data_IF_960732621147
#
_entry.id   IF_960732621147
#
_cell.length_a   1.000
_cell.length_b   1.000
_cell.length_c   1.000
_cell.angle_alpha   90.00
_cell.angle_beta   90.00
_cell.angle_gamma   90.00
#
_symmetry.space_group_name_H-M   'P 1'
#
loop_
_entity.id
_entity.type
_entity.pdbx_description
1 polymer ?
#
# COMPACT_ATOMS: atom_id res chain seq x y z
N UNK A 1 -30.27 -20.10 1.16
CA UNK A 1 -29.74 -20.00 2.38
C UNK A 1 -28.72 -20.72 2.84
N UNK A 2 -27.71 -21.03 2.13
CA UNK A 2 -27.13 -22.36 2.41
C UNK A 2 -25.53 -21.47 2.97
N UNK A 3 -25.15 -20.32 2.10
CA UNK A 3 -24.18 -19.68 2.09
C UNK A 3 -23.04 -18.75 2.97
N UNK A 4 -24.42 -19.00 4.41
CA UNK A 4 -23.60 -18.41 5.56
C UNK A 4 -22.79 -19.28 6.87
N UNK A 5 -22.99 -20.67 6.77
CA UNK A 5 -22.00 -21.45 7.09
C UNK A 5 -20.69 -21.55 6.93
N UNK A 6 -20.73 -21.72 5.64
CA UNK A 6 -19.47 -22.04 5.20
C UNK A 6 -18.51 -20.97 5.27
N UNK A 7 -19.00 -19.58 5.21
CA UNK A 7 -17.89 -18.55 5.65
C UNK A 7 -17.71 -18.69 7.13
N UNK A 8 -18.30 -18.96 8.11
CA UNK A 8 -18.10 -19.03 9.60
C UNK A 8 -17.01 -19.86 9.77
N UNK A 9 -17.05 -20.92 8.96
CA UNK A 9 -15.80 -21.91 9.50
C UNK A 9 -14.03 -21.59 8.66
N UNK A 10 -14.28 -20.43 7.71
CA UNK A 10 -13.04 -20.19 7.12
C UNK A 10 -12.39 -19.30 7.94
N UNK A 11 -13.76 -18.18 8.32
CA UNK A 11 -13.10 -17.39 9.16
C UNK A 11 -12.31 -17.62 10.76
N UNK A 12 -13.06 -18.79 11.26
CA UNK A 12 -12.94 -19.47 12.33
C UNK A 12 -11.50 -20.18 12.05
N UNK A 13 -10.23 -20.09 11.65
CA UNK A 13 -9.38 -21.35 11.01
C UNK A 13 -8.33 -20.28 10.96
N UNK A 14 -8.09 -18.55 10.70
CA UNK A 14 -7.62 -17.67 10.87
C UNK A 14 -7.42 -16.70 11.66
N UNK A 15 -6.73 -16.80 12.67
CA UNK A 15 -6.13 -15.92 14.43
C UNK A 15 -7.49 -15.96 14.97
N UNK A 16 -7.60 -15.89 15.94
CA UNK A 16 -8.45 -16.05 16.93
C UNK A 16 -8.69 -14.25 18.00
N UNK A 17 -7.93 -13.49 16.93
CA UNK A 17 -7.96 -11.83 16.89
C UNK A 17 -9.42 -11.23 16.17
N UNK A 18 -9.99 -10.21 16.61
CA UNK A 18 -10.81 -9.48 16.12
C UNK A 18 -10.25 -8.76 14.39
N UNK A 19 -10.40 -8.69 13.54
CA UNK A 19 -9.65 -8.32 12.04
C UNK A 19 -9.41 -7.03 12.43
N UNK A 20 -10.05 -6.08 12.99
CA UNK A 20 -10.02 -4.87 12.98
C UNK A 20 -8.82 -4.26 14.58
N UNK A 21 -8.61 -5.34 14.93
CA UNK A 21 -7.62 -5.03 16.49
C UNK A 21 -6.12 -5.62 15.01
N UNK A 22 -6.59 -6.49 14.63
CA UNK A 22 -5.41 -6.98 13.57
C UNK A 22 -5.15 -6.13 13.18
N UNK A 23 -5.46 -5.66 12.19
CA UNK A 23 -5.78 -4.49 11.21
C UNK A 23 -4.84 -2.83 12.20
N UNK A 24 -5.47 -2.35 13.39
CA UNK A 24 -5.06 -1.52 14.11
C UNK A 24 -3.40 -2.19 14.76
N UNK A 25 -3.39 -3.14 15.13
CA UNK A 25 -2.14 -3.48 15.52
C UNK A 25 -0.73 -3.73 14.27
N UNK A 26 -1.19 -3.72 13.02
CA UNK A 26 -0.09 -4.07 12.09
C UNK A 26 -0.06 -2.41 11.14
N UNK A 27 -0.68 -1.17 11.80
CA UNK A 27 -1.08 -0.28 11.62
C UNK A 27 -0.08 0.37 12.31
N UNK A 28 0.09 0.08 13.78
CA UNK A 28 0.61 0.82 14.79
C UNK A 28 2.20 -0.35 14.59
N UNK A 29 2.35 -1.29 14.14
CA UNK A 29 3.59 -2.04 13.93
C UNK A 29 4.47 -1.38 12.85
N UNK A 30 3.89 -0.84 11.81
CA UNK A 30 4.04 -0.23 10.60
C UNK A 30 4.70 1.26 11.08
N UNK A 31 3.96 2.15 11.69
CA UNK A 31 4.14 2.84 12.22
C UNK A 31 5.26 2.96 13.38
N UNK A 32 5.23 2.13 14.14
CA UNK A 32 6.74 1.98 14.76
C UNK A 32 8.12 1.57 14.68
N UNK A 33 7.75 0.25 13.46
CA UNK A 33 9.17 0.08 12.51
C UNK A 33 9.41 1.22 11.91
N UNK A 34 8.50 2.12 10.63
CA UNK A 34 9.23 2.91 9.89
C UNK A 34 9.79 4.12 10.76
N UNK A 35 9.15 4.31 11.80
CA UNK A 35 9.95 5.53 12.62
C UNK A 35 11.19 4.92 13.85
N UNK A 36 11.42 3.52 13.94
CA UNK A 36 12.60 3.27 14.58
C UNK A 36 13.83 2.60 13.84
N UNK A 37 13.41 2.44 12.35
CA UNK A 37 14.45 1.44 11.63
C UNK A 37 15.56 2.61 11.70
N UNK A 38 15.16 3.97 11.10
CA UNK A 38 16.21 4.56 10.34
C UNK A 38 16.93 5.08 11.96
N UNK A 39 16.55 5.19 12.72
CA UNK A 39 17.58 5.51 13.90
C UNK A 39 18.14 4.40 14.54
N UNK A 40 17.98 3.03 14.25
CA UNK A 40 18.82 1.82 14.88
C UNK A 40 19.53 1.98 13.63
N UNK A 41 19.27 2.32 12.11
CA UNK A 41 20.96 2.01 11.34
C UNK A 41 21.65 3.20 11.62
N UNK A 42 21.12 4.49 11.93
CA UNK A 42 22.33 5.66 12.02
C UNK A 42 23.05 5.25 13.47
N UNK A 43 22.99 4.53 14.22
CA UNK A 43 23.85 3.89 15.75
C UNK A 43 24.68 3.28 14.84
N UNK A 44 24.67 2.45 13.87
CA UNK A 44 25.70 1.26 13.43
C UNK A 44 27.06 1.80 13.50
N UNK A 45 28.34 1.56 13.42
CA UNK A 45 29.58 1.52 13.19
C UNK A 45 30.11 1.64 11.13
N UNK A 46 29.07 0.21 11.02
CA UNK A 46 29.92 -0.75 10.29
C UNK A 46 28.52 -0.07 8.54
N UNK A 47 28.85 -0.10 7.37
CA UNK A 47 27.94 0.21 6.24
C UNK A 47 27.39 -1.33 6.15
N UNK A 48 27.62 -2.24 6.36
CA UNK A 48 27.34 -4.18 6.28
C UNK A 48 26.19 -3.75 7.31
N UNK A 49 26.33 -3.42 8.44
CA UNK A 49 25.41 -3.69 9.47
C UNK A 49 24.43 -2.89 8.82
N UNK A 50 24.56 -1.29 8.70
CA UNK A 50 23.40 -1.17 8.22
C UNK A 50 22.35 -1.53 7.02
N UNK A 51 23.02 -1.98 5.88
CA UNK A 51 22.33 -2.53 4.59
C UNK A 51 21.83 -3.66 5.36
N UNK A 52 22.31 -4.34 6.40
CA UNK A 52 21.35 -5.73 7.04
C UNK A 52 20.12 -5.30 8.01
N UNK A 53 20.20 -3.98 8.81
CA UNK A 53 19.17 -3.59 9.25
C UNK A 53 18.07 -2.27 8.30
N UNK A 54 18.46 -1.82 7.17
CA UNK A 54 17.52 -1.28 6.64
C UNK A 54 16.81 -2.26 5.89
N UNK A 55 17.11 -3.44 5.20
CA UNK A 55 17.28 -4.64 4.44
C UNK A 55 15.74 -5.24 5.34
N UNK A 56 16.24 -5.90 6.48
CA UNK A 56 15.43 -6.67 7.30
C UNK A 56 13.79 -5.86 7.90
N UNK A 57 14.23 -4.66 8.17
CA UNK A 57 13.29 -3.40 7.81
C UNK A 57 12.38 -3.51 6.70
N UNK A 58 12.29 -3.07 5.86
CA UNK A 58 12.24 -3.35 4.80
C UNK A 58 11.55 -4.60 4.21
N UNK A 59 11.95 -6.09 4.40
CA UNK A 59 11.21 -7.03 4.44
C UNK A 59 10.04 -6.88 5.40
N UNK A 60 10.27 -6.60 6.96
CA UNK A 60 9.34 -6.48 7.73
C UNK A 60 7.89 -5.08 7.82
N UNK A 61 8.68 -3.82 6.86
CA UNK A 61 7.77 -3.36 6.54
C UNK A 61 6.81 -4.05 5.54
N UNK A 62 6.81 -4.83 4.43
CA UNK A 62 6.02 -5.19 3.28
C UNK A 62 5.34 -6.27 4.13
N UNK A 63 5.58 -7.04 5.05
CA UNK A 63 5.17 -8.21 5.43
C UNK A 63 3.97 -7.51 6.37
N UNK A 64 4.06 -6.13 7.52
CA UNK A 64 3.29 -6.12 8.10
C UNK A 64 2.40 -5.07 7.25
N UNK A 65 2.79 -4.43 6.01
CA UNK A 65 1.88 -3.70 4.82
C UNK A 65 0.81 -5.08 3.93
N UNK A 66 1.25 -5.74 3.81
CA UNK A 66 0.39 -7.14 3.53
C UNK A 66 -0.37 -8.12 4.42
N UNK A 67 -0.17 -8.09 6.09
CA UNK A 67 -0.83 -8.35 6.78
C UNK A 67 -1.73 -7.22 7.27
N UNK A 68 -1.58 -5.98 6.92
CA UNK A 68 -2.75 -5.16 7.43
C UNK A 68 -3.55 -5.19 6.29
N UNK A 69 -3.30 -5.01 4.58
CA UNK A 69 -4.13 -5.58 3.88
C UNK A 69 -4.88 -6.42 3.71
N UNK A 70 -4.44 -7.43 4.20
CA UNK A 70 -5.74 -9.23 4.55
C UNK A 70 -6.29 -8.71 5.26
N UNK A 71 -5.68 -8.18 6.91
CA UNK A 71 -6.51 -7.63 7.88
C UNK A 71 -7.60 -7.06 7.54
N UNK A 72 -7.53 -5.90 6.86
CA UNK A 72 -8.39 -5.02 6.17
C UNK A 72 -9.23 -5.68 5.22
N UNK A 73 -9.24 -6.66 4.40
CA UNK A 73 -10.06 -7.26 3.53
C UNK A 73 -11.28 -8.34 4.05
N UNK A 74 -10.60 -8.71 5.78
CA UNK A 74 -11.41 -9.22 6.15
C UNK A 74 -12.32 -8.46 6.87
N UNK A 75 -12.57 -7.51 7.54
CA UNK A 75 -13.23 -6.78 8.04
C UNK A 75 -14.56 -6.21 7.19
N UNK A 76 -15.75 -7.24 7.61
CA UNK A 76 -17.10 -7.29 6.88
C UNK A 76 -17.95 -5.37 7.35
N UNK A 77 -17.78 -4.99 5.93
CA UNK A 77 -18.46 -3.60 5.65
C UNK A 77 -19.23 -3.05 4.96
N UNK A 78 -20.53 -2.08 4.97
CA UNK A 78 -21.16 -1.94 3.84
C UNK A 78 -20.15 -0.96 2.88
N UNK A 79 -20.85 -1.13 1.72
CA UNK A 79 -20.14 -0.28 0.39
C UNK A 79 -19.92 1.11 1.21
N UNK A 80 -20.77 1.80 1.84
CA UNK A 80 -21.21 2.84 2.15
C UNK A 80 -20.21 3.62 2.90
N UNK A 81 -19.40 2.19 3.67
CA UNK A 81 -18.33 2.51 4.99
C UNK A 81 -17.27 2.80 4.02
N UNK A 82 -16.60 1.69 3.21
CA UNK A 82 -15.69 1.97 2.48
C UNK A 82 -15.30 2.83 1.48
N UNK A 83 -16.89 3.29 0.92
CA UNK A 83 -16.33 4.38 0.40
C UNK A 83 -16.07 5.38 0.58
N UNK A 84 -16.43 5.63 2.12
CA UNK A 84 -16.36 6.70 3.06
C UNK A 84 -15.07 6.76 3.53
N UNK A 85 -13.92 5.48 4.10
CA UNK A 85 -12.93 5.18 4.41
C UNK A 85 -12.10 5.57 2.92
N UNK A 86 -12.69 5.02 1.89
CA UNK A 86 -11.85 5.48 0.70
C UNK A 86 -11.15 6.96 0.39
N UNK A 87 -13.13 7.93 0.40
CA UNK A 87 -12.29 9.49 0.70
C UNK A 87 -11.96 9.95 1.30
N UNK A 88 -12.49 9.54 3.29
CA UNK A 88 -10.90 9.67 4.18
C UNK A 88 -9.61 9.76 4.05
N UNK A 89 -9.44 8.43 3.84
CA UNK A 89 -7.63 7.95 3.87
C UNK A 89 -6.98 8.96 2.60
N UNK A 90 -8.06 9.22 1.33
CA UNK A 90 -7.13 9.86 0.02
C UNK A 90 -7.16 11.62 0.67
N UNK A 91 -7.75 12.00 1.12
CA UNK A 91 -8.01 13.50 1.95
C UNK A 91 -6.55 13.57 3.32
N UNK A 92 -6.45 12.20 3.72
CA UNK A 92 -5.15 12.18 4.76
C UNK A 92 -3.97 12.29 3.77
N UNK A 93 -3.79 11.68 2.87
CA UNK A 93 -2.80 11.50 1.90
C UNK A 93 -2.51 13.12 1.20
N UNK A 94 -3.63 13.12 0.39
CA UNK A 94 -3.57 14.56 0.33
C UNK A 94 -2.95 15.55 1.16
N UNK A 95 -3.31 15.54 2.25
CA UNK A 95 -2.64 16.59 3.71
C UNK A 95 -1.51 16.36 3.64
N UNK A 96 -1.10 15.26 3.70
CA UNK A 96 0.74 14.46 4.29
C UNK A 96 0.94 14.92 2.95
N UNK A 97 1.04 15.14 1.99
CA UNK A 97 1.82 15.64 0.40
C UNK A 97 1.87 17.41 0.22
N UNK A 98 3.41 17.77 0.90
CA UNK A 98 3.73 19.18 0.54
C UNK A 98 3.72 19.57 -1.20
N UNK A 99 3.70 18.42 -2.04
CA UNK A 99 3.24 18.82 -3.34
C UNK A 99 1.66 19.45 -4.15
N UNK A 100 0.95 18.36 -2.62
CA UNK A 100 -0.50 19.04 -2.84
C UNK A 100 -1.33 20.69 -2.70
N UNK A 101 -0.03 21.05 -1.42
CA UNK A 101 -0.53 22.66 -1.16
C UNK A 101 0.49 23.04 -2.24
N UNK A 102 1.58 23.17 -2.53
CA UNK A 102 2.05 23.68 -3.73
C UNK A 102 1.69 24.20 -4.98
N UNK A 103 0.40 22.60 -5.66
CA UNK A 103 0.01 22.62 -6.19
C UNK A 103 -1.54 23.55 -5.97
N UNK A 104 -1.92 23.46 -4.90
CA UNK A 104 -3.04 24.25 -4.79
C UNK A 104 -3.12 25.61 -4.81
N UNK A 105 -2.03 25.87 -4.43
CA UNK A 105 -1.26 27.27 -4.14
C UNK A 105 -1.63 27.86 -5.29
N UNK A 106 -0.89 27.18 -6.52
CA UNK A 106 -0.94 27.59 -7.83
C UNK A 106 -2.51 28.14 -8.26
N UNK A 107 -3.29 26.61 -8.39
CA UNK A 107 -4.74 26.84 -8.80
C UNK A 107 -5.17 27.70 -7.95
N UNK A 108 -5.37 28.14 -6.82
CA UNK A 108 -5.92 29.48 -6.15
C UNK A 108 -5.63 30.75 -6.44
N UNK A 109 -4.34 30.78 -6.97
CA UNK A 109 -3.81 32.15 -7.19
C UNK A 109 -3.30 32.52 -6.09
N UNK A 110 -2.45 31.59 -5.09
CA UNK A 110 -1.99 32.34 -4.20
C UNK A 110 -0.58 30.91 -4.20
N UNK A 111 0.28 31.22 -5.08
CA UNK A 111 1.83 30.13 -5.03
C UNK A 111 2.34 30.30 -3.99
N UNK A 112 2.70 31.74 -3.74
CA UNK A 112 3.78 31.83 -2.23
C UNK A 112 2.83 31.63 -1.08
N UNK A 113 1.66 31.21 -0.99
CA UNK A 113 1.15 30.99 0.26
C UNK A 113 1.71 29.42 0.14
N UNK A 114 0.97 29.06 -1.06
CA UNK A 114 1.13 27.10 -1.33
C UNK A 114 2.50 26.98 -0.88
N UNK A 115 3.48 27.41 -1.45
CA UNK A 115 5.02 26.59 -1.30
C UNK A 115 5.57 26.75 0.02
N UNK A 116 5.01 28.11 1.05
CA UNK A 116 5.08 28.43 2.45
C UNK A 116 4.30 27.27 3.35
N UNK A 117 3.33 27.01 2.88
CA UNK A 117 2.79 25.95 3.52
C UNK A 117 3.32 24.35 3.25
N UNK A 118 3.90 24.31 2.06
CA UNK A 118 4.23 23.13 1.49
C UNK A 118 5.60 22.98 2.36
N UNK A 119 6.77 23.93 2.18
CA UNK A 119 8.30 23.76 2.91
C UNK A 119 7.59 23.76 4.79
N UNK A 120 6.73 24.44 5.39
CA UNK A 120 6.14 23.86 6.43
C UNK A 120 5.89 22.78 7.11
N UNK A 121 5.05 21.95 5.87
CA UNK A 121 5.05 21.00 6.16
C UNK A 121 6.37 19.75 5.60
N UNK A 122 7.20 19.54 4.46
CA UNK A 122 8.02 19.15 4.46
C UNK A 122 9.16 18.80 5.41
N UNK A 123 9.42 19.90 6.80
CA UNK A 123 10.25 19.45 8.00
C UNK A 123 9.14 18.40 8.94
N UNK A 124 8.56 18.31 8.61
CA UNK A 124 7.76 17.11 9.81
C UNK A 124 7.81 15.69 9.62
N UNK A 125 9.05 14.76 9.46
CA UNK A 125 9.67 13.73 8.97
C UNK A 125 8.35 12.61 9.05
N UNK A 126 7.07 12.61 10.47
CA UNK A 126 6.04 11.95 9.89
C UNK A 126 4.89 12.14 9.63
N UNK A 127 4.65 13.07 8.86
CA UNK A 127 4.10 13.45 7.42
C UNK A 127 4.39 12.29 6.76
N UNK A 128 5.11 12.07 6.27
CA UNK A 128 5.36 10.93 4.81
C UNK A 128 4.97 9.41 5.84
N UNK A 129 5.35 9.11 6.61
CA UNK A 129 4.49 7.66 7.27
C UNK A 129 3.26 7.77 7.21
N UNK A 130 2.20 9.20 7.86
CA UNK A 130 1.12 9.08 8.07
C UNK A 130 0.55 9.16 6.45
N UNK A 131 1.23 9.61 5.62
CA UNK A 131 0.76 9.39 3.94
C UNK A 131 0.91 8.50 3.47
N UNK A 132 1.95 7.16 3.76
CA UNK A 132 2.20 6.31 3.15
C UNK A 132 1.15 4.64 4.02
N UNK A 133 0.91 5.01 5.28
CA UNK A 133 0.34 4.50 5.58
C UNK A 133 -1.96 4.38 5.37
N UNK A 134 -1.99 5.69 4.75
CA UNK A 134 -3.16 6.44 4.20
C UNK A 134 -3.24 5.47 3.43
N UNK A 135 -2.32 5.64 2.23
CA UNK A 135 -2.39 5.12 0.61
C UNK A 135 -2.58 3.91 0.86
N UNK A 136 -1.58 2.73 2.05
CA UNK A 136 -1.99 1.51 2.21
C UNK A 136 -3.79 1.18 2.69
N UNK A 137 -4.13 1.97 3.41
CA UNK A 137 -5.29 1.79 3.45
C UNK A 137 -6.29 2.21 2.43
N UNK A 138 -5.97 2.92 1.94
CA UNK A 138 -6.78 3.80 0.41
C UNK A 138 -6.90 2.91 -0.32
N UNK A 139 -5.41 2.17 -0.74
CA UNK A 139 -5.60 0.68 -1.61
C UNK A 139 -6.44 -0.28 -1.75
N UNK A 140 -6.08 -0.46 0.22
CA UNK A 140 -7.09 -1.54 0.45
C UNK A 140 -8.68 -1.61 0.40
N UNK A 141 -8.81 -0.42 0.83
CA UNK A 141 -10.36 -0.30 0.86
C UNK A 141 -10.61 0.36 -1.05
N UNK A 142 -10.12 1.09 -1.72
CA UNK A 142 -10.30 0.86 -3.01
C UNK A 142 -10.67 -0.71 -3.55
N UNK A 143 -9.64 -1.55 -3.49
CA UNK A 143 -9.15 -3.14 -4.36
C UNK A 143 -10.52 -3.47 -3.69
N UNK A 144 -10.89 -3.88 -2.11
CA UNK A 144 -12.51 -4.60 -1.94
C UNK A 144 -13.59 -3.75 -2.90
N UNK A 145 -13.79 -2.91 -2.79
CA UNK A 145 -14.94 -1.84 -3.27
C UNK A 145 -14.49 -2.44 -5.13
N UNK A 146 -13.51 -2.14 -5.49
CA UNK A 146 -13.03 -3.08 -7.03
C UNK A 146 -13.56 -4.26 -7.05
N UNK A 147 -13.14 -5.41 -6.28
CA UNK A 147 -13.33 -6.43 -6.33
C UNK A 147 -14.71 -6.92 -6.05
N UNK A 148 -15.43 -6.09 -6.07
CA UNK A 148 -16.91 -6.48 -6.41
C UNK A 148 -17.81 -6.67 -7.61
N UNK A 149 -17.07 -5.65 -8.42
CA UNK A 149 -17.24 -5.63 -10.16
C UNK A 149 -16.92 -7.48 -10.44
N UNK A 150 -16.07 -8.36 -9.96
CA UNK A 150 -15.92 -9.63 -10.02
C UNK A 150 -17.15 -10.61 -9.70
N UNK A 151 -18.09 -10.78 -10.62
CA UNK A 151 -19.12 -11.12 -10.33
C UNK A 151 -18.82 -13.08 -10.02
N UNK A 152 -18.39 -13.26 -10.85
CA UNK A 152 -17.71 -14.79 -10.68
C UNK A 152 -15.75 -14.91 -10.47
N UNK A 153 -15.87 -16.24 -9.35
CA UNK A 153 -14.39 -16.38 -9.26
C UNK A 153 -13.15 -17.29 -10.14
N UNK A 154 -14.29 -17.39 -11.38
CA UNK A 154 -13.48 -17.94 -12.52
C UNK A 154 -12.60 -16.90 -13.45
N UNK A 155 -13.26 -15.74 -13.47
CA UNK A 155 -12.74 -14.40 -13.83
C UNK A 155 -11.83 -14.35 -13.06
N UNK A 156 -10.96 -14.94 -12.00
CA UNK A 156 -10.43 -13.82 -11.38
C UNK A 156 -9.24 -14.24 -11.77
N UNK A 157 -8.51 -15.41 -12.43
CA UNK A 157 -7.66 -16.38 -13.03
C UNK A 157 -7.18 -15.16 -14.31
N UNK A 158 -8.70 -14.70 -15.44
CA UNK A 158 -7.54 -14.09 -16.68
C UNK A 158 -7.49 -13.02 -16.47
N UNK A 159 -8.55 -12.26 -14.95
CA UNK A 159 -8.07 -10.61 -14.39
C UNK A 159 -6.77 -10.31 -14.30
N UNK A 160 -6.17 -11.46 -12.89
CA UNK A 160 -4.75 -11.73 -12.67
C UNK A 160 -3.68 -11.39 -13.54
N UNK A 161 -3.74 -12.21 -14.74
CA UNK A 161 -3.37 -12.52 -15.86
C UNK A 161 -3.38 -11.60 -16.91
N UNK A 162 -4.12 -10.37 -17.02
CA UNK A 162 -4.34 -9.58 -17.40
C UNK A 162 -3.99 -8.33 -16.72
N UNK A 163 -4.28 -8.25 -15.37
CA UNK A 163 -3.44 -7.00 -14.86
C UNK A 163 -1.56 -7.03 -14.62
N UNK A 164 -1.33 -8.15 -13.97
CA UNK A 164 0.19 -8.42 -14.57
C UNK A 164 0.82 -8.29 -16.07
N UNK A 165 0.09 -8.77 -17.05
CA UNK A 165 0.72 -8.12 -18.07
C UNK A 165 0.44 -6.41 -18.74
N UNK A 166 -0.91 -6.27 -17.89
CA UNK A 166 -1.06 -4.82 -17.97
C UNK A 166 0.44 -3.58 -17.12
N UNK A 167 0.51 -4.54 -15.87
CA UNK A 167 1.56 -3.82 -14.87
C UNK A 167 2.73 -3.47 -15.88
N UNK A 168 3.22 -4.67 -16.09
CA UNK A 168 4.26 -4.85 -16.81
C UNK A 168 4.51 -4.12 -18.65
N UNK A 169 3.16 -3.91 -19.33
CA UNK A 169 3.24 -2.69 -20.13
C UNK A 169 3.47 -1.43 -19.69
N UNK A 170 2.53 -1.21 -18.69
CA UNK A 170 2.65 0.35 -18.52
C UNK A 170 4.07 0.77 -17.64
N UNK A 171 4.59 -0.07 -16.49
CA UNK A 171 6.06 0.06 -16.62
C UNK A 171 7.03 0.56 -17.17
N UNK A 172 6.91 -0.69 -18.49
CA UNK A 172 8.08 -0.27 -19.42
C UNK A 172 7.85 0.82 -20.46
N UNK A 173 6.83 0.50 -20.70
CA UNK A 173 5.81 1.56 -22.13
C UNK A 173 4.90 2.12 -22.42
N UNK A 174 4.48 2.36 -20.81
CA UNK A 174 3.03 3.30 -20.81
C UNK A 174 3.24 4.39 -19.83
N UNK A 175 2.18 5.01 -19.18
CA UNK A 175 2.18 6.04 -18.36
C UNK A 175 3.19 6.04 -17.31
N UNK A 176 3.33 5.42 -16.83
CA UNK A 176 4.59 5.09 -15.46
C UNK A 176 5.55 5.02 -16.32
N UNK A 177 6.19 4.61 -17.38
CA UNK A 177 7.57 4.79 -17.85
C UNK A 177 7.49 6.43 -18.15
N UNK A 178 6.58 6.83 -19.01
CA UNK A 178 6.79 8.27 -19.55
C UNK A 178 6.74 9.07 -18.34
N UNK A 179 6.14 9.21 -16.86
CA UNK A 179 5.78 10.04 -15.85
C UNK A 179 7.28 9.54 -15.15
N UNK A 180 7.74 8.76 -15.53
CA UNK A 180 9.22 8.10 -14.69
C UNK A 180 10.78 9.01 -15.25
N UNK A 181 10.05 9.16 -16.43
CA UNK A 181 10.94 9.44 -17.41
C UNK A 181 10.90 11.34 -17.63
N UNK A 182 9.63 12.11 -17.50
CA UNK A 182 9.60 13.17 -17.80
C UNK A 182 9.40 14.01 -16.46
N UNK A 183 8.77 13.08 -15.43
CA UNK A 183 8.52 13.61 -13.82
C UNK A 183 8.60 12.61 -12.65
N UNK A 184 9.86 12.67 -12.68
CA UNK A 184 10.50 11.40 -11.41
C UNK A 184 10.05 12.14 -10.44
N UNK A 185 9.76 13.52 -9.68
CA UNK A 185 9.51 13.69 -9.00
C UNK A 185 7.89 13.40 -8.53
N UNK A 186 7.13 13.21 -9.58
CA UNK A 186 5.40 12.66 -9.40
C UNK A 186 5.51 11.97 -9.00
N UNK A 187 6.50 10.79 -9.95
CA UNK A 187 6.34 9.31 -9.57
C UNK A 187 7.10 8.62 -8.34
N UNK A 188 7.85 9.54 -7.44
CA UNK A 188 8.38 9.47 -6.43
C UNK A 188 7.25 10.00 -5.00
N UNK A 189 6.44 10.87 -5.63
CA UNK A 189 5.41 11.17 -4.60
C UNK A 189 4.22 10.53 -4.66
N UNK A 190 3.56 9.86 -6.17
CA UNK A 190 2.77 8.45 -5.83
C UNK A 190 3.07 7.22 -5.05
N UNK A 191 4.58 7.10 -5.30
CA UNK A 191 4.71 5.27 -4.74
C UNK A 191 5.13 5.92 -3.18
N UNK A 192 4.54 4.87 -2.43
CA UNK A 192 4.98 4.47 -0.96
C UNK A 192 6.65 4.19 -0.88
N UNK A 193 6.97 5.32 -0.48
CA UNK A 193 8.54 5.77 -0.06
C UNK A 193 9.02 4.32 0.98
N UNK A 194 10.10 3.77 0.66
CA UNK A 194 10.96 2.96 1.66
C UNK A 194 11.22 3.77 3.05
N UNK A 195 10.97 3.26 4.09
CA UNK A 195 10.57 4.09 5.30
C UNK A 195 12.21 4.51 5.61
N UNK A 196 13.03 3.89 4.78
CA UNK A 196 14.76 4.21 5.31
C UNK A 196 14.95 4.25 4.01
N UNK A 197 15.82 5.85 3.74
CA UNK A 197 16.54 6.17 3.02
C UNK A 197 17.64 5.37 2.69
N UNK A 198 18.05 4.60 1.66
CA UNK A 198 19.84 4.15 2.16
C UNK A 198 20.54 5.15 2.01
N UNK A 199 21.78 4.48 2.73
CA UNK A 199 22.84 5.16 3.07
C UNK A 199 23.49 5.97 1.90
N UNK A 200 24.26 6.74 1.54
CA UNK A 200 25.34 7.33 0.82
C UNK A 200 26.17 6.58 0.31
N UNK A 201 26.17 6.16 -1.15
CA UNK A 201 27.20 4.89 -1.09
C UNK A 201 26.37 3.30 -1.21
N UNK A 202 25.47 3.40 -0.89
CA UNK A 202 25.06 2.08 -0.85
C UNK A 202 23.80 1.75 -1.52
N UNK A 203 23.60 1.18 -3.21
CA UNK A 203 22.57 0.90 -3.99
C UNK A 203 21.64 1.06 -2.98
N UNK A 204 20.29 1.79 -4.07
CA UNK A 204 19.07 1.66 -3.22
C UNK A 204 18.85 0.37 -3.62
N UNK A 205 17.71 -0.63 -2.61
CA UNK A 205 17.30 -2.26 -2.73
C UNK A 205 16.76 -1.96 -3.86
N UNK A 206 16.88 -2.97 -4.69
CA UNK A 206 16.42 -3.49 -6.17
C UNK A 206 14.29 -2.89 -6.02
N UNK A 207 14.27 -3.34 -5.07
CA UNK A 207 12.82 -3.17 -4.86
C UNK A 207 12.45 -1.21 -4.18
N UNK A 208 12.75 -0.95 -3.97
CA UNK A 208 12.90 0.77 -3.53
C UNK A 208 11.99 1.20 -3.24
N UNK A 209 10.94 1.06 -4.24
CA UNK A 209 9.66 1.36 -4.10
C UNK A 209 8.35 0.12 -4.48
N UNK A 210 7.83 0.27 -3.74
CA UNK A 210 6.47 -0.94 -3.75
C UNK A 210 5.25 0.22 -4.51
N UNK A 211 4.99 -0.31 -5.40
CA UNK A 211 3.66 0.87 -6.04
C UNK A 211 2.14 0.75 -4.97
N UNK A 212 1.66 1.83 -4.91
CA UNK A 212 0.31 1.88 -4.62
C UNK A 212 -0.87 1.00 -5.78
N UNK A 213 -0.25 0.28 -6.91
CA UNK A 213 -0.80 -0.80 -7.59
C UNK A 213 -0.85 -1.91 -6.97
N UNK A 214 0.83 -2.39 -6.61
CA UNK A 214 0.50 -3.59 -5.88
C UNK A 214 -0.71 -3.56 -5.18
N UNK A 215 -0.66 -3.10 -3.77
CA UNK A 215 -1.59 -3.14 -2.90
C UNK A 215 -2.45 -2.85 -3.06
N UNK A 216 -3.14 -2.28 -4.38
CA UNK A 216 -4.60 -2.34 -5.10
C UNK A 216 -4.84 -3.75 -5.79
N UNK A 217 -4.11 -4.26 -6.75
CA UNK A 217 -3.71 -5.49 -6.86
C UNK A 217 -3.58 -6.37 -5.83
N UNK A 218 -3.31 -6.41 -5.13
CA UNK A 218 -3.67 -7.54 -4.03
C UNK A 218 -4.97 -7.43 -3.24
N UNK A 219 -5.40 -6.28 -2.83
CA UNK A 219 -6.55 -6.12 -2.01
C UNK A 219 -7.94 -6.62 -3.23
N UNK A 220 -7.59 -6.42 -4.47
CA UNK A 220 -8.88 -7.09 -5.96
C UNK A 220 -8.46 -8.14 -5.35
N UNK A 221 -7.36 -8.51 -5.70
CA UNK A 221 -7.15 -10.55 -5.48
C UNK A 221 -7.68 -10.83 -4.06
N UNK A 222 -7.17 -10.28 -2.99
CA UNK A 222 -7.49 -11.06 -1.39
C UNK A 222 -9.05 -11.07 -1.29
N UNK A 223 -10.13 -9.95 -1.50
CA UNK A 223 -11.32 -9.81 -1.38
C UNK A 223 -11.91 -10.47 -2.45
N UNK A 224 -11.51 -10.74 -3.45
CA UNK A 224 -12.23 -11.82 -4.42
C UNK A 224 -12.20 -12.67 -4.36
N UNK A 225 -10.98 -13.42 -3.78
CA UNK A 225 -11.04 -15.07 -2.96
C UNK A 225 -11.74 -15.04 -1.89
N UNK A 226 -11.42 -14.51 -1.03
CA UNK A 226 -12.58 -14.01 0.73
C UNK A 226 -13.99 -14.26 -0.14
N UNK A 227 -14.24 -13.10 -0.75
CA UNK A 227 -15.64 -13.09 -1.59
C UNK A 227 -16.49 -14.70 -2.04
N UNK A 228 -15.15 -15.25 -2.67
CA UNK A 228 -16.07 -16.15 -3.88
C UNK A 228 -15.83 -18.28 -3.11
N UNK A 229 -14.82 -17.73 -1.52
CA UNK A 229 -15.03 -18.70 -0.94
C UNK A 229 -13.59 -19.55 -1.17
N UNK A 230 -12.84 -18.49 -2.21
CA UNK A 230 -12.38 -19.93 -2.44
C UNK A 230 -10.66 -19.98 -1.56
N UNK A 231 -10.36 -21.67 -1.75
CA UNK A 231 -9.18 -21.73 -0.58
C UNK A 231 -7.69 -20.93 -1.15
N UNK A 232 -7.54 -19.80 0.00
CA UNK A 232 -6.10 -19.22 -0.25
C UNK A 232 -4.91 -19.68 -0.77
N UNK A 233 -4.25 -20.64 -0.26
CA UNK A 233 -3.10 -21.03 -0.54
C UNK A 233 -3.02 -21.50 -1.91
N UNK A 234 -4.18 -22.85 -2.63
CA UNK A 234 -4.41 -23.39 -4.00
C UNK A 234 -4.16 -22.11 -4.52
N UNK A 235 -5.15 -21.11 -4.41
CA UNK A 235 -5.15 -19.27 -5.73
C UNK A 235 -3.99 -18.99 -6.05
N UNK A 236 -3.75 -18.72 -4.37
CA UNK A 236 -2.45 -17.75 -4.28
C UNK A 236 -1.24 -18.82 -5.32
N UNK A 237 -1.03 -19.42 -5.28
CA UNK A 237 -0.04 -20.68 -5.70
C UNK A 237 -0.41 -20.26 -7.41
N UNK A 238 -1.25 -20.91 -7.51
CA UNK A 238 -2.25 -21.08 -8.94
C UNK A 238 -1.32 -19.40 -9.57
N UNK A 239 -1.54 -18.53 -9.22
CA UNK A 239 -1.37 -16.87 -9.53
C UNK A 239 -0.20 -16.87 -9.51
N UNK A 240 0.95 -17.48 -9.03
CA UNK A 240 2.33 -17.04 -8.42
C UNK A 240 2.51 -17.73 -9.89
N UNK A 241 2.44 -19.35 -10.05
CA UNK A 241 2.61 -19.99 -10.95
C UNK A 241 2.65 -19.37 -12.34
N UNK A 242 1.48 -18.39 -12.86
CA UNK A 242 1.20 -17.60 -13.53
C UNK A 242 1.91 -16.52 -14.31
N UNK A 243 2.50 -16.27 -13.17
CA UNK A 243 3.56 -14.83 -12.96
C UNK A 243 5.24 -15.29 -13.38
#
# INVERSE_FOLDING_TARGET
AETTDSQGRLSARWSGRHPTEAAAAYALAYLLLASGAGLLAAGLPSPAAKAVVVTAAWIATITISLLLVLSLCRIAMRPRTELLWVFATMVVFCLTRPIVFAFLGRLLGYPSAGKRIAEALSFLPAQELFGNIALIIWAAFLGKLVSRLIREGKLLLPIVLVAALADIITVYWGPVAHITENAPEVAQALSASAPVAPPPGVAAPILAAVGIGDFLFLAVFLAAILRHAMEPARTTWAALALM
#
